data_IF_740612468849
#
_entry.id   IF_740612468849
#
_cell.length_a   1.000
_cell.length_b   1.000
_cell.length_c   1.000
_cell.angle_alpha   90.00
_cell.angle_beta   90.00
_cell.angle_gamma   90.00
#
_symmetry.space_group_name_H-M   'P 1'
#
loop_
_entity.id
_entity.type
_entity.pdbx_description
1 polymer ?
#
# COMPACT_ATOMS: atom_id res chain seq x y z
N UNK A 1 -3.08 -12.67 -20.43
CA UNK A 1 -3.33 -13.39 -19.14
C UNK A 1 -4.00 -12.33 -17.94
N UNK A 2 -5.03 -12.22 -17.65
CA UNK A 2 -5.46 -11.16 -16.94
C UNK A 2 -5.72 -11.93 -15.56
N UNK A 3 -5.17 -10.76 -14.38
CA UNK A 3 -4.70 -11.26 -12.90
C UNK A 3 -6.39 -11.06 -12.31
N UNK A 4 -6.42 -12.09 -11.61
CA UNK A 4 -8.04 -12.37 -11.01
C UNK A 4 -7.59 -11.04 -9.82
N UNK A 5 -6.44 -11.35 -9.12
CA UNK A 5 -6.01 -10.71 -7.90
C UNK A 5 -5.00 -9.40 -7.23
N UNK A 6 -5.11 -8.12 -7.16
CA UNK A 6 -3.80 -7.09 -7.76
C UNK A 6 -3.93 -6.46 -6.01
N UNK A 7 -2.99 -6.59 -5.53
CA UNK A 7 -2.30 -6.50 -3.89
C UNK A 7 -1.84 -5.25 -4.09
N UNK A 8 -2.11 -3.82 -3.80
CA UNK A 8 -1.27 -2.79 -3.61
C UNK A 8 -0.79 -2.29 -2.07
N UNK A 9 0.73 -3.06 -2.26
CA UNK A 9 1.71 -3.06 -0.60
C UNK A 9 2.26 -1.63 -0.96
N UNK A 10 2.27 -1.13 0.66
CA UNK A 10 2.85 -0.07 0.79
C UNK A 10 3.22 -0.28 2.01
N UNK A 11 4.28 0.94 2.79
CA UNK A 11 4.15 1.09 3.96
C UNK A 11 2.68 2.04 4.82
N UNK A 12 2.03 2.71 3.68
CA UNK A 12 1.14 3.43 4.20
C UNK A 12 1.89 4.89 3.92
N UNK A 13 0.50 5.92 3.42
CA UNK A 13 1.07 7.46 3.44
C UNK A 13 2.14 7.43 2.06
N UNK A 14 2.24 6.63 1.00
CA UNK A 14 2.12 6.45 0.11
C UNK A 14 1.28 6.21 -1.09
N UNK A 15 0.50 6.83 -1.01
CA UNK A 15 -0.74 7.27 -2.27
C UNK A 15 -1.55 6.14 -2.33
N UNK A 16 -1.80 4.97 -0.98
CA UNK A 16 -2.81 3.87 -1.50
C UNK A 16 -4.03 4.06 -1.62
N UNK A 17 -4.60 5.58 -1.44
CA UNK A 17 -5.72 6.17 -1.61
C UNK A 17 -5.91 6.53 -2.91
N UNK A 18 -4.95 7.06 -3.21
CA UNK A 18 -4.88 7.79 -4.75
C UNK A 18 -5.04 6.80 -5.74
N UNK A 19 -4.48 5.73 -5.48
CA UNK A 19 -4.35 4.50 -6.59
C UNK A 19 -5.96 4.16 -6.86
N UNK A 20 -6.46 3.42 -5.74
CA UNK A 20 -8.09 2.97 -5.16
C UNK A 20 -9.19 4.39 -5.97
N UNK A 21 -8.92 5.33 -5.54
CA UNK A 21 -9.87 6.49 -6.31
C UNK A 21 -9.55 6.69 -8.11
N UNK A 22 -8.39 6.39 -8.25
CA UNK A 22 -8.16 6.34 -9.63
C UNK A 22 -8.70 5.06 -10.40
N UNK A 23 -7.99 3.83 -10.21
CA UNK A 23 -8.51 2.65 -10.22
C UNK A 23 -10.55 2.62 -10.37
N UNK A 24 -10.91 3.07 -9.65
CA UNK A 24 -12.42 3.09 -9.34
C UNK A 24 -13.49 3.64 -10.66
N UNK A 25 -12.69 4.29 -11.91
CA UNK A 25 -12.87 4.48 -12.84
C UNK A 25 -12.93 3.13 -14.24
N UNK A 26 -12.21 2.32 -13.25
CA UNK A 26 -12.06 0.95 -14.20
C UNK A 26 -13.48 0.10 -14.53
N UNK A 27 -13.93 -0.60 -15.69
CA UNK A 27 -14.95 -0.96 -15.52
C UNK A 27 -14.87 -2.50 -15.16
N UNK A 28 -13.42 -3.19 -15.38
CA UNK A 28 -13.13 -4.42 -15.51
C UNK A 28 -12.48 -4.56 -14.48
N UNK A 29 -12.12 -4.26 -13.12
CA UNK A 29 -12.06 -4.47 -11.58
C UNK A 29 -12.57 -3.64 -10.95
N UNK A 30 -13.07 -4.04 -10.31
CA UNK A 30 -13.08 -3.31 -8.51
C UNK A 30 -12.19 -2.97 -7.75
N UNK A 31 -12.17 -2.00 -7.35
CA UNK A 31 -11.60 -1.08 -6.29
C UNK A 31 -11.64 -0.76 -4.87
N UNK A 32 -10.36 -1.62 -4.10
CA UNK A 32 -11.10 -0.63 -2.55
C UNK A 32 -9.84 -0.57 -1.63
N UNK A 33 -9.90 0.54 -0.53
CA UNK A 33 -9.23 1.21 0.38
C UNK A 33 -9.41 -0.46 1.55
N UNK A 34 -8.19 -1.20 2.45
CA UNK A 34 -8.33 -1.63 2.96
C UNK A 34 -10.00 -2.43 3.95
N UNK A 35 -10.38 -2.87 2.78
CA UNK A 35 -11.93 -3.19 2.44
C UNK A 35 -12.10 -4.68 3.43
N UNK A 36 -11.44 -4.97 3.80
CA UNK A 36 -11.12 -6.62 5.00
C UNK A 36 -10.03 -5.94 6.12
N UNK A 37 -9.99 -4.90 6.51
CA UNK A 37 -9.20 -5.26 7.29
C UNK A 37 -9.62 -5.09 8.76
N UNK A 38 -10.67 -5.36 9.19
CA UNK A 38 -11.31 -5.83 10.36
C UNK A 38 -11.53 -7.04 10.53
N UNK A 39 -11.78 -7.96 9.34
CA UNK A 39 -12.32 -9.20 9.22
C UNK A 39 -11.10 -10.34 9.79
N UNK A 40 -11.34 -11.75 10.01
CA UNK A 40 -10.53 -12.35 10.84
C UNK A 40 -10.62 -13.93 10.32
N UNK A 41 -9.26 -14.68 10.25
CA UNK A 41 -9.58 -15.52 9.52
C UNK A 41 -9.53 -15.79 7.89
N UNK A 42 -10.08 -16.27 7.12
CA UNK A 42 -10.63 -16.60 6.13
C UNK A 42 -11.31 -15.49 5.32
N UNK A 43 -12.14 -14.72 6.07
CA UNK A 43 -12.71 -13.46 5.62
C UNK A 43 -11.60 -12.47 5.31
N UNK A 44 -10.55 -12.83 6.14
CA UNK A 44 -9.38 -11.49 6.18
C UNK A 44 -9.17 -11.16 4.24
N UNK A 45 -9.30 -12.64 3.73
CA UNK A 45 -8.58 -12.87 2.78
C UNK A 45 -9.97 -13.14 1.50
N UNK A 46 -10.47 -13.27 2.04
CA UNK A 46 -11.71 -13.41 0.58
C UNK A 46 -12.03 -12.66 -0.11
N UNK A 47 -11.08 -11.99 -1.24
CA UNK A 47 -11.59 -10.89 -1.71
C UNK A 47 -12.53 -11.32 -3.08
N UNK A 48 -13.13 -10.82 -4.21
CA UNK A 48 -13.57 -11.18 -5.33
C UNK A 48 -12.71 -11.47 -5.92
N UNK A 49 -12.94 -12.11 -7.27
CA UNK A 49 -12.44 -12.11 -8.31
C UNK A 49 -12.15 -10.55 -9.45
N UNK A 50 -11.32 -10.39 -10.23
CA UNK A 50 -11.00 -9.17 -10.75
C UNK A 50 -11.28 -7.97 -9.62
N UNK A 51 -10.25 -8.09 -8.36
CA UNK A 51 -10.45 -6.99 -7.22
C UNK A 51 -8.97 -6.76 -7.60
N UNK A 52 -8.80 -5.00 -7.25
CA UNK A 52 -7.73 -4.50 -6.46
C UNK A 52 -7.87 -4.03 -5.36
N UNK A 53 -7.07 -4.64 -4.16
CA UNK A 53 -7.13 -4.67 -2.79
C UNK A 53 -6.21 -3.35 -2.29
N UNK A 54 -5.79 -2.19 -2.03
CA UNK A 54 -4.90 -1.49 -1.47
C UNK A 54 -5.13 -1.58 0.58
N UNK A 55 -4.11 -2.47 0.80
CA UNK A 55 -4.07 -2.78 2.24
C UNK A 55 -2.65 -2.66 2.86
N UNK A 56 -2.36 -1.62 3.22
CA UNK A 56 -1.09 -1.12 4.10
C UNK A 56 -0.51 -2.20 4.84
N UNK A 57 -1.66 -2.81 5.46
CA UNK A 57 -1.96 -4.07 6.37
C UNK A 57 -1.52 -5.56 6.14
N UNK A 58 -1.88 -5.57 4.73
CA UNK A 58 -1.23 -6.95 4.11
C UNK A 58 0.31 -7.51 4.45
N UNK A 59 1.12 -5.97 4.85
CA UNK A 59 2.92 -6.14 4.79
C UNK A 59 2.80 -7.67 5.96
N UNK A 60 1.55 -7.42 7.26
CA UNK A 60 2.28 -8.12 8.19
C UNK A 60 1.75 -9.51 8.09
N UNK A 61 1.37 -9.81 7.16
CA UNK A 61 0.49 -11.22 6.82
C UNK A 61 0.93 -11.94 5.46
N UNK A 62 2.06 -11.52 5.25
CA UNK A 62 3.25 -12.34 4.16
C UNK A 62 3.19 -14.05 3.91
N UNK A 63 2.79 -14.59 5.00
CA UNK A 63 2.72 -15.82 5.16
C UNK A 63 1.37 -16.63 4.94
N UNK A 64 0.58 -15.69 5.31
CA UNK A 64 -0.81 -16.00 4.41
C UNK A 64 -1.09 -15.71 3.15
N UNK A 65 -1.04 -14.36 2.79
CA UNK A 65 -0.61 -13.97 1.44
C UNK A 65 0.39 -15.39 0.10
N UNK A 66 1.27 -15.84 0.48
CA UNK A 66 2.08 -16.37 0.09
C UNK A 66 1.14 -17.56 0.15
N UNK A 67 0.44 -18.46 0.67
CA UNK A 67 -0.24 -19.88 0.48
C UNK A 67 -1.68 -19.34 0.12
N UNK A 68 -2.26 -18.51 0.27
CA UNK A 68 -3.72 -17.87 -0.41
C UNK A 68 -3.59 -17.12 -2.28
N UNK A 69 -2.86 -17.22 -2.25
CA UNK A 69 -2.12 -16.33 -3.62
C UNK A 69 -0.75 -16.24 -4.19
N UNK A 70 -0.86 -17.73 -4.98
CA UNK A 70 0.85 -18.15 -5.38
C UNK A 70 0.34 -18.16 -6.62
N UNK A 71 -0.90 -18.23 -7.49
CA UNK A 71 -0.99 -18.24 -8.85
C UNK A 71 -0.28 -17.32 -9.27
N UNK A 72 -0.22 -17.15 -10.74
CA UNK A 72 0.03 -16.55 -12.17
C UNK A 72 -0.89 -15.48 -12.51
N UNK A 73 -2.05 -15.83 -11.62
CA UNK A 73 -3.21 -15.18 -11.71
C UNK A 73 -3.09 -14.03 -10.62
N UNK A 74 -2.20 -13.95 -10.13
CA UNK A 74 -2.13 -12.49 -9.16
C UNK A 74 -0.56 -12.06 -9.02
N UNK A 75 -1.37 -10.41 -9.24
CA UNK A 75 -0.43 -9.74 -9.26
C UNK A 75 -0.23 -8.07 -7.90
N UNK A 76 0.97 -8.16 -7.81
CA UNK A 76 1.61 -7.63 -6.29
C UNK A 76 2.23 -6.54 -6.83
N UNK A 77 1.62 -4.94 -6.37
CA UNK A 77 1.95 -3.51 -6.53
C UNK A 77 2.88 -3.08 -5.48
N UNK A 78 4.04 -2.80 -5.74
CA UNK A 78 4.77 -1.94 -4.14
C UNK A 78 4.85 -0.38 -4.69
N UNK A 79 3.88 -0.02 -3.94
CA UNK A 79 3.07 1.51 -4.56
C UNK A 79 4.90 1.81 -3.81
N UNK A 80 5.28 2.87 -3.90
CA UNK A 80 6.61 3.85 -3.34
C UNK A 80 6.12 5.13 -3.65
N UNK A 81 6.56 6.10 -2.45
CA UNK A 81 6.66 6.93 -2.48
C UNK A 81 8.25 8.10 -2.15
N UNK A 82 8.78 9.03 -2.08
CA UNK A 82 10.13 9.28 -1.61
C UNK A 82 10.09 9.03 0.09
N UNK A 83 10.60 8.43 0.01
CA UNK A 83 11.11 8.18 1.49
C UNK A 83 11.23 8.78 2.88
N UNK A 84 11.89 10.17 2.34
CA UNK A 84 11.78 11.27 3.39
C UNK A 84 10.57 11.50 3.55
N UNK A 85 9.86 11.94 2.48
CA UNK A 85 8.45 12.49 2.74
C UNK A 85 7.78 11.49 3.63
N UNK A 86 7.89 9.93 2.72
CA UNK A 86 7.06 9.31 3.56
C UNK A 86 7.38 8.95 5.40
N UNK A 87 8.38 9.29 5.54
CA UNK A 87 8.56 9.17 6.98
C UNK A 87 7.98 10.42 8.01
N UNK A 88 8.24 11.54 7.09
CA UNK A 88 7.73 13.40 7.59
C UNK A 88 6.65 13.04 7.76
N UNK A 89 5.73 12.03 6.85
CA UNK A 89 4.27 11.68 6.69
C UNK A 89 3.66 11.05 8.41
N UNK A 90 4.59 10.61 7.97
CA UNK A 90 4.29 9.05 9.86
C UNK A 90 4.87 9.86 10.75
N UNK A 91 5.90 10.56 10.99
CA UNK A 91 6.36 11.68 12.07
C UNK A 91 5.14 12.43 12.41
N UNK A 92 4.53 13.14 11.73
CA UNK A 92 3.91 14.07 11.57
C UNK A 92 2.20 13.39 12.53
N UNK A 93 1.74 12.18 12.03
CA UNK A 93 1.04 11.02 12.22
C UNK A 93 1.47 10.73 13.73
N UNK A 94 2.34 10.52 13.93
CA UNK A 94 2.85 9.75 15.51
C UNK A 94 2.72 10.85 16.33
N UNK A 95 2.76 12.26 16.06
CA UNK A 95 2.81 13.62 17.11
C UNK A 95 1.50 14.07 17.51
N UNK A 96 0.75 13.76 16.23
CA UNK A 96 -0.80 14.52 16.22
C UNK A 96 -2.09 13.72 16.17
N UNK A 97 -1.91 12.37 15.86
CA UNK A 97 -2.88 11.41 16.02
C UNK A 97 -2.45 10.51 17.34
N UNK A 98 -4.31 10.50 18.18
CA UNK A 98 -4.93 9.86 19.22
C UNK A 98 -5.79 9.00 18.48
N UNK A 99 -5.46 8.20 17.70
CA UNK A 99 -6.15 7.47 16.79
C UNK A 99 -5.56 6.01 17.03
N UNK A 100 -6.27 4.94 17.89
CA UNK A 100 -6.10 3.62 18.92
C UNK A 100 -5.43 2.85 18.03
N UNK A 101 -5.63 2.54 16.55
CA UNK A 101 -5.28 1.57 15.58
C UNK A 101 -3.97 2.24 14.75
N UNK A 102 -3.82 2.98 15.25
CA UNK A 102 -2.38 4.04 14.55
C UNK A 102 -1.16 2.75 14.82
N UNK A 103 -0.55 2.65 13.61
CA UNK A 103 0.47 1.80 13.01
C UNK A 103 1.59 2.00 13.49
N UNK A 104 1.69 3.62 13.60
CA UNK A 104 3.08 4.36 14.03
C UNK A 104 3.22 3.59 16.02
N UNK A 105 1.80 3.78 16.46
CA UNK A 105 2.00 3.99 17.65
C UNK A 105 2.14 2.35 18.37
N UNK A 106 1.05 1.19 17.28
CA UNK A 106 1.66 0.20 17.39
C UNK A 106 2.95 -0.43 17.25
N UNK A 107 3.82 0.16 16.26
CA UNK A 107 5.19 -0.07 15.74
C UNK A 107 6.23 0.28 16.62
N UNK A 108 5.71 1.26 17.43
CA UNK A 108 7.05 1.99 18.40
C UNK A 108 6.72 1.28 19.97
N UNK A 109 5.43 1.35 20.02
CA UNK A 109 5.87 0.79 21.60
C UNK A 109 5.17 -1.00 21.21
N UNK A 110 4.53 -1.67 20.60
CA UNK A 110 4.14 -3.02 20.55
C UNK A 110 5.22 -3.71 19.68
N UNK A 111 5.64 -3.36 18.64
CA UNK A 111 6.76 -4.12 18.42
C UNK A 111 8.15 -3.38 18.29
N UNK A 112 8.69 -2.41 18.83
CA UNK A 112 10.10 -1.60 19.22
C UNK A 112 9.98 -1.95 21.01
N UNK A 113 8.82 -2.07 21.39
CA UNK A 113 8.88 -2.45 22.89
C UNK A 113 9.24 -1.53 23.88
N UNK A 114 9.48 0.18 23.39
CA UNK A 114 10.09 1.04 24.17
C UNK A 114 9.05 2.12 24.53
N UNK A 115 8.86 2.11 25.89
CA UNK A 115 7.55 2.59 26.81
C UNK A 115 7.13 4.42 26.36
N UNK A 116 7.60 4.47 25.32
CA UNK A 116 7.33 5.87 24.86
C UNK A 116 7.89 6.87 25.22
N UNK A 117 9.22 7.24 26.21
CA UNK A 117 9.99 8.57 26.49
C UNK A 117 11.07 8.81 25.26
N UNK A 118 10.54 8.78 23.81
CA UNK A 118 11.18 9.19 22.84
C UNK A 118 11.59 10.87 22.45
N UNK A 119 12.56 10.89 22.19
CA UNK A 119 13.26 12.47 22.07
C UNK A 119 12.93 12.56 20.72
N UNK A 120 12.92 14.14 20.50
CA UNK A 120 11.76 14.20 18.97
C UNK A 120 13.14 13.72 17.98
N UNK A 121 14.69 13.27 18.23
CA UNK A 121 14.98 12.91 16.96
C UNK A 121 14.71 11.64 17.09
N UNK A 122 14.93 10.72 17.73
CA UNK A 122 14.73 9.70 18.47
C UNK A 122 13.16 8.96 17.23
N UNK A 123 12.00 10.08 17.63
CA UNK A 123 10.62 9.77 16.95
C UNK A 123 10.98 10.20 15.19
N UNK A 124 11.60 10.70 14.75
CA UNK A 124 12.19 10.52 13.41
C UNK A 124 12.53 9.57 13.12
N UNK A 125 13.98 9.23 13.70
CA UNK A 125 14.68 7.96 13.51
C UNK A 125 13.22 6.55 13.32
N UNK A 126 12.59 6.57 14.64
CA UNK A 126 11.25 5.33 14.41
C UNK A 126 10.11 5.67 12.92
N UNK A 127 10.14 6.71 12.74
CA UNK A 127 9.43 6.82 11.46
C UNK A 127 9.75 6.28 10.34
N UNK A 128 11.14 6.89 10.16
CA UNK A 128 12.22 6.36 9.14
C UNK A 128 12.06 5.06 9.43
N UNK A 129 12.31 4.11 9.95
CA UNK A 129 12.42 2.80 10.57
C UNK A 129 11.39 1.97 10.08
N UNK A 130 10.66 2.25 10.53
CA UNK A 130 9.33 1.84 10.05
C UNK A 130 9.12 2.01 8.22
N UNK A 131 9.13 2.81 7.59
CA UNK A 131 9.10 2.72 6.73
C UNK A 131 10.14 2.04 5.82
N UNK A 132 11.00 2.24 6.17
CA UNK A 132 12.57 1.19 5.30
C UNK A 132 12.36 -0.18 5.86
N UNK A 133 11.42 -0.73 7.21
CA UNK A 133 11.57 -2.01 7.36
C UNK A 133 9.67 -2.47 6.40
N UNK A 134 9.10 -1.36 5.94
CA UNK A 134 7.96 -2.27 5.55
C UNK A 134 8.60 -2.73 4.20
N UNK A 135 9.01 -1.46 3.52
CA UNK A 135 9.69 -1.19 1.94
C UNK A 135 10.64 -2.32 1.80
N UNK A 136 11.84 -2.70 2.85
CA UNK A 136 12.47 -4.19 2.68
C UNK A 136 11.59 -5.76 2.97
N UNK A 137 10.74 -5.59 3.98
CA UNK A 137 9.79 -6.71 4.06
C UNK A 137 8.86 -6.93 2.54
N UNK A 138 8.14 -5.73 1.73
CA UNK A 138 7.40 -5.70 0.37
C UNK A 138 8.52 -6.42 -0.86
N UNK A 139 10.25 -5.68 -0.57
CA UNK A 139 10.60 -5.87 -1.83
C UNK A 139 11.73 -7.30 -1.45
N UNK A 140 11.50 -7.97 -0.22
CA UNK A 140 12.14 -9.14 0.03
C UNK A 140 10.45 -10.50 -0.79
N UNK A 141 9.46 -10.23 0.00
CA UNK A 141 8.01 -10.98 -0.30
C UNK A 141 8.00 -10.94 -1.92
N UNK A 142 7.87 -9.78 -2.92
CA UNK A 142 7.15 -9.80 -3.96
C UNK A 142 8.56 -9.76 -4.99
N UNK A 143 10.01 -10.14 -4.56
CA UNK A 143 11.09 -10.67 -5.72
C UNK A 143 11.17 -11.69 -6.58
N UNK A 144 10.00 -12.32 -5.92
CA UNK A 144 9.99 -13.88 -6.81
C UNK A 144 8.71 -14.01 -7.47
N UNK A 145 7.90 -12.63 -7.29
CA UNK A 145 6.50 -12.78 -7.60
C UNK A 145 6.39 -11.92 -8.58
N UNK A 146 4.73 -11.85 -9.73
CA UNK A 146 4.65 -11.18 -10.54
C UNK A 146 4.38 -9.50 -9.98
N UNK A 147 5.17 -9.22 -9.91
CA UNK A 147 4.84 -7.22 -9.39
C UNK A 147 5.39 -6.31 -10.26
N UNK A 148 4.77 -5.32 -9.92
CA UNK A 148 5.59 -4.27 -10.26
C UNK A 148 5.98 -3.18 -9.05
N UNK A 149 6.50 -2.07 -9.61
CA UNK A 149 6.88 -1.15 -8.63
C UNK A 149 5.91 -0.06 -9.56
N UNK A 150 5.19 0.97 -8.36
CA UNK A 150 4.58 1.84 -8.98
C UNK A 150 4.80 3.46 -7.98
N UNK A 151 5.16 4.19 -8.49
CA UNK A 151 5.81 5.28 -8.17
C UNK A 151 4.79 6.62 -7.57
N UNK A 152 3.97 7.01 -6.15
CA UNK A 152 3.82 8.48 -6.34
C UNK A 152 4.39 9.69 -7.26
N UNK A 153 5.48 10.02 -7.35
CA UNK A 153 6.30 11.16 -8.06
C UNK A 153 6.62 11.01 -9.26
N UNK A 154 6.42 9.99 -10.58
CA UNK A 154 7.13 9.77 -11.57
C UNK A 154 6.08 10.89 -12.29
N UNK A 155 5.23 11.07 -12.51
CA UNK A 155 4.05 12.20 -13.19
C UNK A 155 3.04 10.55 -13.94
N UNK A 156 3.10 9.91 -13.39
CA UNK A 156 2.25 8.86 -13.38
C UNK A 156 2.87 7.58 -14.40
N UNK A 157 3.61 7.30 -15.07
CA UNK A 157 4.72 6.87 -15.67
C UNK A 157 4.68 5.62 -15.76
N UNK A 158 4.82 4.58 -14.54
CA UNK A 158 4.39 3.73 -13.81
C UNK A 158 3.21 3.23 -13.63
N UNK A 159 1.73 4.24 -13.18
CA UNK A 159 0.48 4.06 -13.50
C UNK A 159 0.45 3.24 -14.33
N UNK A 160 0.62 4.36 -15.97
CA UNK A 160 0.62 4.23 -17.15
C UNK A 160 0.60 2.41 -17.55
N UNK A 161 2.10 2.13 -17.00
CA UNK A 161 2.41 1.39 -17.48
C UNK A 161 1.64 -0.34 -16.49
N UNK A 162 1.16 -0.10 -14.99
CA UNK A 162 0.42 -0.89 -14.51
C UNK A 162 -0.97 -0.94 -15.13
N UNK A 163 -1.60 0.01 -15.51
CA UNK A 163 -3.04 -0.16 -16.44
C UNK A 163 -2.94 -0.83 -18.08
N UNK A 164 -1.77 -0.68 -18.50
CA UNK A 164 -1.20 -1.64 -19.55
C UNK A 164 -1.33 -2.87 -19.06
N UNK A 165 -0.21 -3.31 -18.11
CA UNK A 165 0.12 -4.59 -17.57
C UNK A 165 -1.24 -5.31 -17.53
N UNK A 166 -2.20 -4.43 -16.22
CA UNK A 166 -3.26 -5.36 -15.92
C UNK A 166 -4.68 -5.89 -17.26
N UNK A 167 -4.29 -4.97 -18.34
CA UNK A 167 -5.35 -5.16 -19.88
C UNK A 167 -6.41 -3.72 -18.90
N UNK A 168 -6.44 -2.55 -18.58
CA UNK A 168 -7.34 -1.88 -17.71
C UNK A 168 -8.12 -1.65 -18.60
N UNK A 169 -9.88 -1.42 -18.18
CA UNK A 169 -10.90 -1.09 -19.13
C UNK A 169 -11.25 -0.27 -18.97
N UNK A 170 -12.18 0.48 -19.32
CA UNK A 170 -13.33 2.08 -18.87
C UNK A 170 -12.33 3.08 -18.92
N UNK A 171 -12.68 4.32 -18.25
CA UNK A 171 -12.48 5.92 -18.40
C UNK A 171 -10.99 5.80 -18.08
N UNK A 172 -9.95 5.18 -18.78
CA UNK A 172 -8.16 5.60 -18.58
C UNK A 172 -7.96 6.94 -18.24
N UNK A 173 -8.90 7.94 -19.41
CA UNK A 173 -8.43 9.57 -18.92
C UNK A 173 -8.31 9.96 -17.87
N UNK A 174 -9.81 9.60 -16.79
CA UNK A 174 -10.04 10.12 -16.16
C UNK A 174 -9.53 9.17 -14.52
N UNK A 175 -8.79 8.11 -15.04
CA UNK A 175 -8.49 6.99 -13.81
C UNK A 175 -7.21 7.49 -13.99
N UNK A 176 -6.05 8.31 -14.79
CA UNK A 176 -4.79 9.03 -14.97
C UNK A 176 -4.85 10.63 -14.53
N UNK A 177 -6.24 11.05 -14.74
CA UNK A 177 -6.08 12.83 -14.30
C UNK A 177 -6.35 12.49 -12.51
N UNK A 178 -7.16 11.63 -12.21
CA UNK A 178 -7.56 11.43 -11.06
C UNK A 178 -5.92 11.18 -10.28
N UNK A 179 -5.10 9.81 -10.53
CA UNK A 179 -3.97 9.90 -10.27
C UNK A 179 -3.06 11.06 -9.97
N UNK A 180 -3.08 11.86 -11.03
CA UNK A 180 -2.30 13.06 -11.27
C UNK A 180 -2.60 14.16 -10.15
N UNK A 181 -3.92 14.27 -9.66
CA UNK A 181 -4.25 15.09 -9.15
C UNK A 181 -4.18 14.83 -7.80
N UNK A 182 -3.63 14.08 -6.91
CA UNK A 182 -3.25 13.31 -5.69
C UNK A 182 -1.43 13.66 -5.66
N UNK A 183 -0.68 14.09 -6.17
CA UNK A 183 0.43 14.48 -6.52
C UNK A 183 0.56 15.92 -5.47
N UNK A 184 -0.22 16.39 -5.13
CA UNK A 184 -0.58 17.81 -4.62
C UNK A 184 -1.05 17.87 -3.29
N UNK A 185 -1.42 16.47 -2.48
CA UNK A 185 -2.01 16.55 -1.55
C UNK A 185 -0.97 16.38 -0.21
N UNK A 186 -0.68 17.75 0.53
CA UNK A 186 0.49 17.73 1.65
C UNK A 186 -0.13 16.75 2.87
#
# INVERSE_FOLDING_TARGET
MRYKNIFVLSPGRSGSKSIVEATSHLTNYTSAHESRAARLGNERFNYPDFHIEADNRLCWFFGEMSQRFSGDDVLYIHLKRDLQDTADSFLHRLRNSNYRASIMNAFSHGILMKPGDWTPDEEAEVAKFYVETIHSNISDFVKSKNHLVVHLQDGGESFDQFLTTIYAEGDLEAARATWKQVHNAR
#
